data_IF_747030567004
#
_entry.id   IF_747030567004
#
_cell.length_a   1.000
_cell.length_b   1.000
_cell.length_c   1.000
_cell.angle_alpha   90.00
_cell.angle_beta   90.00
_cell.angle_gamma   90.00
#
_symmetry.space_group_name_H-M   'P 1'
#
loop_
_entity.id
_entity.type
_entity.pdbx_description
1 polymer ?
#
# COMPACT_ATOMS: atom_id res chain seq x y z
N UNK A 1 52.49 -36.55 62.39
CA UNK A 1 51.15 -35.62 62.82
C UNK A 1 50.99 -35.08 61.46
N UNK A 2 50.03 -35.18 60.80
CA UNK A 2 49.38 -34.54 59.80
C UNK A 2 48.15 -33.80 60.36
N UNK A 3 48.55 -32.31 59.54
CA UNK A 3 47.28 -31.24 59.55
C UNK A 3 46.20 -31.55 58.74
N UNK A 4 45.05 -31.86 58.66
CA UNK A 4 44.25 -31.64 57.58
C UNK A 4 43.86 -30.66 57.37
N UNK A 5 43.53 -29.67 56.51
CA UNK A 5 43.40 -28.20 55.95
C UNK A 5 41.83 -29.05 54.88
N UNK A 6 40.94 -28.38 55.70
CA UNK A 6 39.40 -28.31 54.95
C UNK A 6 39.30 -27.20 54.01
N UNK A 7 39.09 -27.63 52.88
CA UNK A 7 38.82 -26.19 52.04
C UNK A 7 37.21 -26.33 51.68
N UNK A 8 36.84 -25.63 51.99
CA UNK A 8 35.16 -25.03 51.71
C UNK A 8 34.75 -24.84 50.53
N UNK A 9 34.19 -25.33 49.61
CA UNK A 9 33.43 -25.07 48.33
C UNK A 9 32.63 -23.83 48.47
N UNK A 10 32.62 -22.69 48.41
CA UNK A 10 31.42 -21.90 48.38
C UNK A 10 31.28 -22.10 46.66
N UNK A 11 29.80 -22.40 46.09
CA UNK A 11 29.02 -22.80 45.30
C UNK A 11 28.08 -21.32 44.71
N UNK A 12 28.60 -20.71 43.87
CA UNK A 12 27.49 -19.51 43.01
C UNK A 12 26.41 -20.31 42.71
N UNK A 13 25.36 -20.10 43.23
CA UNK A 13 24.29 -20.35 42.11
C UNK A 13 23.59 -18.91 41.31
N UNK A 14 24.10 -19.05 40.22
CA UNK A 14 23.47 -18.32 39.23
C UNK A 14 22.31 -18.16 39.22
N UNK A 15 21.11 -17.45 39.40
CA UNK A 15 20.05 -17.24 39.17
C UNK A 15 19.44 -17.06 37.96
N UNK A 16 19.33 -17.76 36.46
CA UNK A 16 18.21 -16.92 35.57
C UNK A 16 17.30 -17.02 35.27
N UNK A 17 17.00 -15.35 35.54
CA UNK A 17 15.97 -14.65 35.36
C UNK A 17 15.41 -15.27 33.48
N UNK A 18 14.74 -15.88 33.75
CA UNK A 18 13.97 -16.13 32.15
C UNK A 18 12.77 -15.16 32.10
N UNK A 19 13.05 -13.94 31.44
CA UNK A 19 12.29 -12.89 31.02
C UNK A 19 11.49 -13.56 30.21
N UNK A 20 10.26 -13.90 30.49
CA UNK A 20 9.32 -14.41 29.62
C UNK A 20 8.48 -12.81 28.77
N UNK A 21 8.85 -12.54 27.65
CA UNK A 21 8.24 -12.08 26.90
C UNK A 21 7.46 -12.47 26.36
N UNK A 22 5.35 -11.71 27.23
CA UNK A 22 4.44 -11.89 26.45
C UNK A 22 4.12 -11.43 25.46
N UNK A 23 3.74 -12.09 24.11
CA UNK A 23 3.75 -11.80 23.15
C UNK A 23 2.23 -11.62 23.13
N UNK A 24 1.84 -10.51 23.42
CA UNK A 24 0.16 -10.12 23.06
C UNK A 24 -0.33 -10.17 22.26
N UNK A 25 -1.07 -10.95 21.25
CA UNK A 25 -1.87 -11.55 20.05
C UNK A 25 -2.28 -9.86 19.67
N UNK A 26 -1.47 -9.72 18.48
CA UNK A 26 -2.31 -8.29 17.91
C UNK A 26 -3.85 -8.68 17.63
N UNK A 27 -4.54 -8.22 18.24
CA UNK A 27 -5.90 -8.59 17.64
C UNK A 27 -6.07 -8.53 16.17
N UNK A 28 -6.20 -9.23 15.19
CA UNK A 28 -6.39 -8.76 13.55
C UNK A 28 -7.68 -8.12 13.33
N UNK A 29 -7.57 -6.92 13.67
CA UNK A 29 -8.98 -5.76 12.73
C UNK A 29 -9.69 -6.53 12.00
N UNK A 30 -10.56 -7.42 11.66
CA UNK A 30 -11.39 -7.72 10.85
C UNK A 30 -11.91 -6.42 10.54
N UNK A 31 -11.82 -6.21 9.37
CA UNK A 31 -13.02 -5.00 8.92
C UNK A 31 -14.00 -5.36 8.29
N UNK A 32 -14.97 -4.62 9.41
CA UNK A 32 -16.29 -4.32 9.22
C UNK A 32 -16.99 -4.55 7.76
N UNK A 33 -17.61 -5.68 7.46
CA UNK A 33 -18.40 -4.99 5.63
C UNK A 33 -19.01 -4.00 5.26
N UNK A 34 -19.62 -3.41 6.70
CA UNK A 34 -20.33 -2.25 6.61
C UNK A 34 -19.40 -1.17 6.23
N UNK A 35 -18.50 -0.81 5.88
CA UNK A 35 -17.70 0.01 5.80
C UNK A 35 -17.82 0.50 4.27
N UNK A 36 -18.03 -1.18 3.63
CA UNK A 36 -18.19 -0.71 2.23
C UNK A 36 -19.35 -0.32 1.21
N UNK A 37 -20.23 -0.27 2.50
CA UNK A 37 -21.83 0.40 2.38
C UNK A 37 -21.95 1.81 1.94
N UNK A 38 -21.37 2.36 2.86
CA UNK A 38 -21.99 4.61 2.88
C UNK A 38 -21.05 4.93 2.00
N UNK A 39 -21.90 5.56 1.11
CA UNK A 39 -22.23 6.16 0.30
C UNK A 39 -21.07 6.30 -1.24
N UNK A 40 -21.52 4.70 -1.50
CA UNK A 40 -20.75 3.67 -2.90
C UNK A 40 -21.88 3.61 -3.40
N UNK A 41 -21.94 3.95 -4.80
CA UNK A 41 -22.84 2.92 -5.80
C UNK A 41 -22.82 2.36 -6.32
N UNK A 42 -23.78 1.69 -6.49
CA UNK A 42 -23.79 0.32 -7.17
C UNK A 42 -23.17 -0.22 -7.95
N UNK A 43 -22.65 0.49 -9.23
CA UNK A 43 -21.74 0.48 -9.82
C UNK A 43 -20.03 0.17 -9.23
N UNK A 44 -20.04 0.98 -8.26
CA UNK A 44 -18.71 0.45 -7.35
C UNK A 44 -18.78 -0.65 -6.91
N UNK A 45 -19.77 -0.69 -6.11
CA UNK A 45 -20.20 -2.32 -5.36
C UNK A 45 -20.02 -3.16 -6.29
N UNK A 46 -20.65 -3.23 -7.41
CA UNK A 46 -20.29 -4.61 -8.32
C UNK A 46 -18.93 -4.65 -8.73
N UNK A 47 -18.19 -3.93 -8.44
CA UNK A 47 -16.21 -4.33 -8.69
C UNK A 47 -15.75 -4.76 -7.14
N UNK A 48 -16.52 -5.11 -6.39
CA UNK A 48 -15.57 -5.56 -4.89
C UNK A 48 -15.49 -6.94 -4.97
N UNK A 49 -16.21 -8.01 -6.15
CA UNK A 49 -15.79 -9.54 -6.21
C UNK A 49 -14.50 -9.85 -7.01
N UNK A 50 -14.32 -8.81 -7.74
CA UNK A 50 -13.04 -8.42 -8.30
C UNK A 50 -12.17 -7.80 -7.71
N UNK A 51 -11.93 -6.82 -7.02
CA UNK A 51 -11.47 -5.97 -6.30
C UNK A 51 -11.17 -6.18 -5.00
N UNK A 52 -11.78 -7.49 -4.18
CA UNK A 52 -11.47 -7.61 -2.83
C UNK A 52 -11.08 -6.66 -1.88
N UNK A 53 -12.28 -5.84 -1.45
CA UNK A 53 -11.84 -4.66 -0.59
C UNK A 53 -11.56 -4.50 0.92
N UNK A 54 -12.60 -5.39 1.24
CA UNK A 54 -12.15 -5.94 2.70
C UNK A 54 -10.77 -6.83 2.77
N UNK A 55 -10.19 -7.66 2.12
CA UNK A 55 -8.76 -7.91 1.94
C UNK A 55 -8.31 -6.88 1.82
N UNK A 56 -8.31 -6.11 1.07
CA UNK A 56 -7.07 -5.00 0.78
C UNK A 56 -6.78 -4.26 2.19
N UNK A 57 -8.39 -3.88 3.01
CA UNK A 57 -8.21 -3.21 3.98
C UNK A 57 -7.43 -4.02 4.98
N UNK A 58 -7.25 -5.56 5.27
CA UNK A 58 -6.81 -5.96 6.32
C UNK A 58 -5.31 -6.25 5.58
N UNK A 59 -5.35 -6.23 4.57
CA UNK A 59 -3.45 -6.06 4.39
C UNK A 59 -2.96 -5.28 4.38
N UNK A 60 -3.27 -3.76 3.94
CA UNK A 60 -3.28 -2.10 4.92
C UNK A 60 -3.44 -2.30 6.22
N UNK A 61 -4.16 -2.97 7.13
CA UNK A 61 -3.99 -2.78 8.05
C UNK A 61 -4.60 -1.42 8.45
N UNK A 62 -5.68 -1.07 7.84
CA UNK A 62 -5.99 0.03 7.72
C UNK A 62 -6.96 0.11 9.10
N UNK A 63 -6.72 1.07 9.59
CA UNK A 63 -7.48 1.50 11.67
C UNK A 63 -8.44 2.46 11.59
N UNK A 64 -9.80 2.30 12.19
CA UNK A 64 -10.14 4.00 12.43
C UNK A 64 -9.13 5.01 13.14
N UNK A 65 -9.57 6.27 12.82
CA UNK A 65 -8.26 7.43 13.33
C UNK A 65 -7.30 7.81 12.41
N UNK A 66 -6.86 6.56 11.46
CA UNK A 66 -5.53 6.69 10.49
C UNK A 66 -5.31 7.64 9.64
N UNK A 67 -4.46 8.42 9.04
CA UNK A 67 -4.07 9.40 7.99
C UNK A 67 -3.78 8.26 6.96
N UNK A 68 -4.42 8.32 6.14
CA UNK A 68 -4.13 7.51 4.65
C UNK A 68 -3.90 8.53 3.26
N UNK A 69 -3.23 8.16 2.34
CA UNK A 69 -2.71 8.43 1.34
C UNK A 69 -3.78 7.94 0.16
N UNK A 70 -4.56 8.17 -0.63
CA UNK A 70 -4.88 7.25 -2.15
C UNK A 70 -4.34 8.37 -3.17
N UNK A 71 -2.95 7.68 -3.25
CA UNK A 71 -2.16 7.86 -4.39
C UNK A 71 -2.40 7.64 -5.77
N UNK A 72 -2.79 8.19 -6.98
CA UNK A 72 -3.30 8.61 -8.21
C UNK A 72 -4.99 7.66 -7.57
N UNK A 73 -5.76 8.53 -7.42
CA UNK A 73 -7.34 7.41 -6.64
C UNK A 73 -8.03 7.50 -7.46
N UNK A 74 -7.76 7.88 -8.97
CA UNK A 74 -8.72 7.86 -10.42
C UNK A 74 -9.86 8.48 -9.90
N UNK A 75 -10.99 7.29 -10.22
CA UNK A 75 -12.70 8.20 -9.72
C UNK A 75 -12.92 7.97 -8.21
N UNK A 76 -12.00 7.72 -7.17
CA UNK A 76 -12.22 7.34 -5.90
C UNK A 76 -12.51 6.33 -5.35
N UNK A 77 -12.58 5.21 -5.73
CA UNK A 77 -12.93 3.76 -5.47
C UNK A 77 -12.54 3.28 -4.29
N UNK A 78 -11.12 3.12 -4.08
CA UNK A 78 -10.32 3.37 -2.66
C UNK A 78 -10.64 4.31 -2.01
N UNK A 79 -10.77 5.85 -2.24
CA UNK A 79 -10.92 6.61 -1.94
C UNK A 79 -11.89 6.88 -0.81
N UNK A 80 -13.29 5.88 -0.92
CA UNK A 80 -14.47 6.16 -0.45
C UNK A 80 -14.47 5.10 0.75
N UNK A 81 -13.79 3.93 0.26
CA UNK A 81 -13.24 2.88 1.59
C UNK A 81 -12.56 3.02 2.25
N UNK A 82 -11.48 3.90 2.06
CA UNK A 82 -10.63 4.47 3.11
C UNK A 82 -11.33 5.31 3.82
N UNK A 83 -12.32 6.42 3.41
CA UNK A 83 -12.82 7.23 4.28
C UNK A 83 -13.98 6.40 5.69
N UNK A 84 -14.31 5.53 4.69
CA UNK A 84 -15.33 4.94 5.44
C UNK A 84 -14.48 3.93 6.71
N UNK A 85 -13.39 3.30 6.28
CA UNK A 85 -12.75 2.18 7.41
C UNK A 85 -12.04 3.87 8.47
N UNK A 86 -11.38 4.53 8.21
CA UNK A 86 -10.93 5.72 8.83
C UNK A 86 -12.07 6.00 9.81
N UNK A 87 -12.87 6.50 9.44
CA UNK A 87 -14.21 7.43 10.09
C UNK A 87 -13.73 8.62 10.29
N UNK A 88 -14.52 9.37 11.15
CA UNK A 88 -14.96 10.46 11.05
C UNK A 88 -13.44 11.17 11.83
N UNK A 89 -12.65 10.70 12.83
CA UNK A 89 -11.43 10.86 13.65
C UNK A 89 -10.11 10.79 12.48
N UNK A 90 -10.34 9.60 11.55
CA UNK A 90 -9.43 9.60 10.04
C UNK A 90 -9.36 10.91 9.46
N UNK A 91 -8.22 10.56 8.30
CA UNK A 91 -8.32 11.73 7.77
C UNK A 91 -7.82 10.33 5.97
N UNK A 92 -7.79 10.94 5.14
CA UNK A 92 -7.85 10.46 3.62
C UNK A 92 -7.67 11.43 2.70
N UNK A 93 -6.18 11.55 2.40
CA UNK A 93 -5.68 12.23 1.17
C UNK A 93 -5.88 11.66 -0.37
N UNK A 94 -6.45 12.38 -1.05
CA UNK A 94 -6.74 12.27 -2.14
C UNK A 94 -6.10 12.43 -3.10
N UNK A 95 -4.67 11.72 -3.23
CA UNK A 95 -3.59 12.65 -3.89
C UNK A 95 -3.26 12.35 -5.40
N UNK A 96 -3.74 13.70 -6.63
CA UNK A 96 -3.41 13.28 -8.01
C UNK A 96 -1.68 14.64 -7.92
N UNK A 97 -0.85 13.77 -8.87
CA UNK A 97 0.06 14.62 -9.30
C UNK A 97 -0.15 15.65 -9.87
N UNK A 98 0.39 16.19 -10.33
CA UNK A 98 0.49 17.91 -11.09
C UNK A 98 0.68 16.78 -12.64
N UNK A 99 1.94 15.95 -12.43
CA UNK A 99 2.05 15.40 -13.86
C UNK A 99 0.49 15.00 -14.45
N UNK A 100 -0.31 14.25 -13.72
CA UNK A 100 -1.62 13.84 -14.09
C UNK A 100 -2.65 14.58 -14.23
N UNK A 101 -2.14 15.37 -13.72
CA UNK A 101 -3.21 16.83 -13.95
C UNK A 101 -2.63 17.22 -15.32
N UNK A 102 -1.67 17.80 -15.64
CA UNK A 102 -1.32 18.17 -16.92
C UNK A 102 -1.61 17.68 -17.91
N UNK A 103 -1.49 16.12 -17.57
CA UNK A 103 -1.60 14.96 -19.06
C UNK A 103 -2.81 14.74 -19.36
N UNK A 104 -4.04 14.40 -18.29
CA UNK A 104 -5.13 14.97 -18.72
C UNK A 104 -6.20 16.26 -18.43
N UNK A 105 -5.56 17.05 -18.84
CA UNK A 105 -5.81 18.94 -18.68
C UNK A 105 -7.26 18.78 -19.66
N UNK A 106 -6.62 18.56 -20.79
CA UNK A 106 -8.18 18.36 -21.88
C UNK A 106 -9.15 17.58 -21.85
N UNK A 107 -9.07 16.07 -20.58
CA UNK A 107 -10.21 15.26 -20.83
C UNK A 107 -11.26 15.48 -19.44
N UNK A 108 -10.30 16.91 -18.53
CA UNK A 108 -10.77 16.97 -16.78
C UNK A 108 -10.57 15.60 -16.31
N UNK A 109 -10.50 16.23 -14.68
CA UNK A 109 -10.57 14.77 -13.24
C UNK A 109 -11.86 14.80 -13.12
N UNK A 110 -12.02 13.11 -12.85
CA UNK A 110 -13.02 12.81 -12.00
C UNK A 110 -13.80 14.45 -11.01
N UNK A 111 -14.70 14.25 -10.65
CA UNK A 111 -15.11 14.79 -9.52
C UNK A 111 -14.70 14.64 -8.27
N UNK A 112 -14.17 15.85 -7.35
CA UNK A 112 -13.30 15.32 -5.84
C UNK A 112 -14.09 14.62 -4.81
N UNK A 113 -13.76 13.61 -4.72
CA UNK A 113 -14.44 12.63 -3.21
C UNK A 113 -14.74 13.44 -2.25
N UNK A 114 -13.97 14.66 -1.66
CA UNK A 114 -14.29 15.67 -1.19
C UNK A 114 -15.62 16.26 -1.01
N UNK A 115 -16.42 16.32 -2.22
CA UNK A 115 -17.28 17.30 -2.49
C UNK A 115 -18.36 16.27 -2.16
N UNK A 116 -18.60 14.60 -1.60
CA UNK A 116 -19.78 14.37 -1.79
C UNK A 116 -20.15 14.56 0.01
N UNK A 117 -21.42 14.42 -0.09
CA UNK A 117 -22.19 14.01 1.79
C UNK A 117 -21.54 13.01 2.08
N UNK A 118 -20.65 13.28 3.45
CA UNK A 118 -20.36 12.00 4.89
C UNK A 118 -18.95 12.60 4.48
N UNK A 119 -18.10 12.69 3.40
CA UNK A 119 -16.50 12.66 3.36
C UNK A 119 -15.81 13.80 3.65
N UNK A 120 -16.06 14.22 4.50
CA UNK A 120 -15.37 15.53 5.59
C UNK A 120 -14.02 15.52 5.75
N UNK A 121 -13.68 14.15 5.66
CA UNK A 121 -12.36 13.64 6.33
C UNK A 121 -11.37 13.04 5.33
N UNK A 122 -11.98 13.56 3.91
CA UNK A 122 -11.06 13.32 2.48
C UNK A 122 -10.96 14.93 2.38
N UNK A 123 -9.65 15.28 1.88
CA UNK A 123 -8.75 16.23 1.33
C UNK A 123 -8.08 16.14 -0.09
N UNK A 124 -8.74 16.60 -1.29
CA UNK A 124 -8.01 16.94 -2.11
C UNK A 124 -6.73 17.46 -2.33
N UNK A 125 -5.54 16.89 -2.41
CA UNK A 125 -3.90 17.24 -2.63
C UNK A 125 -3.66 16.96 -3.94
N UNK A 126 -2.76 18.30 -4.70
CA UNK A 126 -1.80 17.63 -5.68
C UNK A 126 -0.51 17.41 -5.35
N UNK A 127 0.16 16.58 -5.72
CA UNK A 127 1.63 16.15 -5.17
C UNK A 127 2.55 17.17 -6.40
N UNK A 128 3.55 17.36 -5.95
CA UNK A 128 4.33 18.44 -6.83
C UNK A 128 5.73 18.00 -6.87
N UNK A 129 6.18 17.12 -7.92
CA UNK A 129 7.63 16.72 -7.87
C UNK A 129 7.65 15.67 -7.05
N UNK A 130 8.74 15.57 -6.22
CA UNK A 130 9.08 14.61 -5.35
C UNK A 130 8.17 15.11 -3.49
N UNK A 131 7.51 15.47 -3.75
CA UNK A 131 6.75 15.98 -2.47
C UNK A 131 5.35 15.51 -2.42
N UNK A 132 4.80 14.33 -2.12
CA UNK A 132 2.98 14.18 -1.71
C UNK A 132 2.80 15.13 -0.89
N UNK A 133 1.30 15.57 -1.24
CA UNK A 133 0.70 16.90 -0.78
C UNK A 133 0.44 16.55 0.84
N UNK A 134 0.69 15.13 1.44
CA UNK A 134 0.38 14.67 2.72
C UNK A 134 1.84 14.56 3.52
N UNK A 135 2.15 14.62 5.11
CA UNK A 135 2.56 14.61 5.97
C UNK A 135 2.18 13.52 6.95
N UNK A 136 3.36 12.29 7.74
CA UNK A 136 2.62 11.95 9.14
C UNK A 136 1.60 11.05 8.47
N UNK A 137 1.30 10.21 7.11
CA UNK A 137 0.90 9.01 6.54
C UNK A 137 0.93 8.02 7.43
N UNK A 138 0.18 7.31 8.33
CA UNK A 138 0.18 5.63 8.64
C UNK A 138 -0.02 4.88 7.03
N UNK A 139 -0.38 5.21 6.23
CA UNK A 139 -0.57 4.25 4.98
C UNK A 139 -0.35 4.97 3.51
N UNK A 140 0.20 4.91 2.73
CA UNK A 140 0.25 5.20 1.32
C UNK A 140 -0.33 4.15 1.07
N UNK A 141 -0.83 4.70 -0.45
CA UNK A 141 -1.61 3.18 -1.12
C UNK A 141 -1.51 3.71 -2.44
N UNK A 142 -1.30 2.76 -3.61
CA UNK A 142 -1.42 3.22 -5.05
C UNK A 142 -1.97 1.46 -5.35
N UNK A 143 -2.93 1.97 -6.48
CA UNK A 143 -3.44 1.08 -6.95
C UNK A 143 -3.50 1.18 -8.63
N UNK A 144 -3.17 -0.28 -9.24
CA UNK A 144 -2.90 0.10 -10.89
C UNK A 144 -1.99 1.29 -11.54
N UNK A 145 -1.47 1.59 -10.56
CA UNK A 145 -0.97 2.92 -11.05
C UNK A 145 0.67 3.15 -10.80
N UNK A 146 1.19 2.32 -10.26
CA UNK A 146 2.49 2.27 -10.26
C UNK A 146 3.80 2.07 -11.20
N UNK A 147 2.95 1.18 -12.70
CA UNK A 147 3.67 1.28 -13.78
C UNK A 147 3.34 2.25 -14.41
N UNK A 148 2.25 3.08 -14.35
CA UNK A 148 1.82 4.64 -15.05
C UNK A 148 3.12 5.74 -14.87
N UNK A 149 3.62 5.36 -13.20
CA UNK A 149 4.61 6.36 -12.95
C UNK A 149 5.68 6.26 -13.70
N UNK A 150 5.95 4.78 -13.71
CA UNK A 150 7.33 4.06 -14.59
C UNK A 150 7.49 5.02 -16.29
N UNK A 151 5.82 4.47 -16.55
CA UNK A 151 5.94 4.94 -18.26
C UNK A 151 5.96 6.40 -18.30
N UNK A 152 5.48 7.39 -17.55
CA UNK A 152 4.91 8.62 -17.69
C UNK A 152 6.76 9.41 -17.54
N UNK A 153 7.07 8.64 -16.41
CA UNK A 153 8.47 9.63 -15.72
C UNK A 153 9.78 8.90 -15.12
N UNK A 154 9.41 7.62 -15.89
CA UNK A 154 10.89 6.77 -15.80
C UNK A 154 11.70 5.91 -15.01
N UNK A 155 12.31 5.41 -14.82
CA UNK A 155 13.40 4.94 -13.47
C UNK A 155 13.66 6.37 -11.93
N UNK A 156 13.59 7.10 -12.71
CA UNK A 156 13.13 8.57 -11.79
C UNK A 156 12.47 8.91 -11.61
N UNK A 157 11.08 8.65 -12.12
CA UNK A 157 10.03 9.28 -11.31
C UNK A 157 9.38 8.51 -10.55
N UNK A 158 9.64 6.87 -10.54
CA UNK A 158 9.73 6.00 -9.27
C UNK A 158 10.71 5.76 -8.23
N UNK A 159 11.67 6.67 -8.50
CA UNK A 159 12.48 6.50 -7.53
C UNK A 159 11.98 7.94 -6.55
N UNK A 160 11.66 9.33 -7.51
CA UNK A 160 11.17 9.94 -6.79
C UNK A 160 10.19 9.96 -6.20
N UNK A 161 9.39 9.15 -6.45
CA UNK A 161 7.71 8.54 -5.67
C UNK A 161 8.44 7.78 -4.38
N UNK A 162 8.76 7.25 -4.53
CA UNK A 162 9.01 6.13 -3.42
C UNK A 162 9.88 6.42 -2.30
N UNK A 163 10.90 7.46 -2.77
CA UNK A 163 11.25 8.34 -1.95
C UNK A 163 10.39 9.80 -0.92
N UNK A 164 9.47 10.02 -1.51
CA UNK A 164 8.62 11.47 -1.06
C UNK A 164 7.57 10.09 -0.55
N UNK A 165 7.11 9.12 -0.73
CA UNK A 165 6.50 8.25 -0.12
C UNK A 165 6.61 8.04 1.28
N UNK A 166 8.15 7.54 0.95
CA UNK A 166 9.19 7.34 2.65
C UNK A 166 8.95 8.23 3.46
N UNK A 167 8.90 9.81 3.08
CA UNK A 167 9.15 10.43 3.61
C UNK A 167 8.22 11.40 4.62
N UNK A 168 6.68 10.97 3.74
CA UNK A 168 6.05 11.48 3.92
C UNK A 168 5.09 10.25 5.29
N UNK A 169 5.43 9.05 4.99
CA UNK A 169 5.25 8.13 6.22
C UNK A 169 5.94 8.34 7.47
N UNK A 170 4.94 8.06 8.49
CA UNK A 170 5.96 7.62 9.99
C UNK A 170 6.51 6.48 10.00
N UNK A 171 7.15 6.85 10.81
CA UNK A 171 8.26 5.47 11.29
C UNK A 171 7.31 4.38 11.50
N UNK A 172 7.31 3.30 11.24
CA UNK A 172 6.14 1.70 10.91
C UNK A 172 5.41 1.95 9.88
N UNK A 173 5.36 3.27 9.68
CA UNK A 173 3.95 3.67 8.14
C UNK A 173 4.45 2.31 7.39
N UNK A 174 2.98 2.31 6.85
CA UNK A 174 2.97 1.34 5.70
C UNK A 174 2.85 1.78 4.16
N UNK A 175 3.46 1.38 2.79
CA UNK A 175 3.20 1.75 2.01
C UNK A 175 2.72 0.24 1.00
N UNK A 176 1.70 0.52 0.41
CA UNK A 176 1.20 -0.84 -0.21
C UNK A 176 0.93 -0.73 -2.23
N UNK A 177 1.72 -1.51 -2.43
CA UNK A 177 1.37 -1.10 -4.25
C UNK A 177 0.94 -2.36 -4.99
N UNK A 178 -0.10 -2.03 -5.46
CA UNK A 178 -0.83 -2.68 -6.15
C UNK A 178 -0.77 -2.82 -7.69
N UNK A 179 -0.52 -3.60 -8.65
CA UNK A 179 -0.52 -3.49 -9.66
C UNK A 179 -0.71 -4.64 -10.91
N UNK A 180 -0.59 -4.28 -12.32
CA UNK A 180 -0.49 -5.34 -13.03
C UNK A 180 0.40 -5.99 -13.44
N UNK A 181 0.74 -7.42 -13.08
CA UNK A 181 1.63 -8.24 -12.75
C UNK A 181 1.98 -8.46 -14.51
N UNK A 182 3.52 -8.43 -14.70
CA UNK A 182 4.22 -8.50 -16.30
C UNK A 182 5.29 -9.37 -15.77
N UNK A 183 5.50 -9.89 -17.10
CA UNK A 183 6.90 -10.87 -16.95
C UNK A 183 7.58 -10.55 -16.62
N UNK A 184 8.62 -11.42 -15.94
CA UNK A 184 9.86 -11.08 -15.59
C UNK A 184 10.79 -10.77 -16.35
N UNK A 185 11.35 -9.25 -15.62
CA UNK A 185 12.61 -8.66 -17.05
C UNK A 185 11.77 -7.93 -17.77
N UNK A 186 10.51 -7.75 -17.49
CA UNK A 186 9.73 -6.65 -18.91
C UNK A 186 9.82 -5.40 -18.89
N UNK A 187 10.81 -4.85 -20.25
CA UNK A 187 11.66 -3.59 -20.34
C UNK A 187 10.46 -2.39 -20.60
N UNK A 188 10.72 -1.44 -20.26
CA UNK A 188 9.92 -0.16 -20.71
C UNK A 188 9.34 -0.32 -21.76
N UNK A 189 9.41 -0.80 -22.47
CA UNK A 189 8.74 -0.58 -24.19
C UNK A 189 7.44 -1.67 -23.88
N UNK A 190 7.42 -2.85 -23.39
CA UNK A 190 6.74 -3.76 -23.03
C UNK A 190 5.77 -3.47 -22.32
N UNK A 191 5.95 -2.56 -20.97
CA UNK A 191 5.59 -2.18 -20.02
C UNK A 191 5.00 -0.94 -20.45
N UNK A 192 4.79 -0.11 -21.47
CA UNK A 192 4.24 1.25 -21.81
C UNK A 192 3.41 0.52 -23.24
N UNK A 193 3.42 -0.34 -23.71
CA UNK A 193 2.31 -1.36 -24.68
C UNK A 193 1.22 -2.06 -23.56
N UNK A 194 1.69 -2.98 -22.05
CA UNK A 194 0.75 -3.87 -21.73
C UNK A 194 0.35 -3.10 -20.77
N UNK A 195 0.91 -2.23 -20.51
CA UNK A 195 -0.09 -1.37 -19.05
C UNK A 195 0.91 -2.62 -17.75
N UNK A 196 1.66 -2.93 -17.57
CA UNK A 196 2.39 -4.41 -16.71
C UNK A 196 3.44 -3.65 -16.26
N UNK A 197 3.61 -4.25 -14.83
CA UNK A 197 5.35 -4.18 -14.28
C UNK A 197 5.99 -5.31 -13.92
N UNK A 198 6.67 -5.58 -14.07
CA UNK A 198 7.71 -6.94 -13.08
C UNK A 198 7.80 -6.26 -11.51
N UNK A 199 7.13 -8.03 -10.79
CA UNK A 199 7.15 -7.39 -9.37
C UNK A 199 8.26 -7.32 -8.68
N UNK A 200 9.48 -8.24 -9.28
CA UNK A 200 10.72 -8.19 -8.83
C UNK A 200 11.65 -6.63 -8.99
N UNK A 201 11.24 -5.62 -10.26
CA UNK A 201 11.59 -4.39 -10.72
C UNK A 201 10.60 -3.03 -9.52
N UNK A 202 9.72 -3.56 -9.08
CA UNK A 202 8.63 -2.93 -7.93
C UNK A 202 9.76 -3.23 -6.81
N UNK A 203 9.58 -4.50 -6.14
CA UNK A 203 10.36 -4.99 -5.10
C UNK A 203 11.82 -4.17 -5.56
N UNK A 204 12.38 -4.20 -5.69
CA UNK A 204 14.09 -3.32 -6.04
C UNK A 204 13.98 -1.73 -5.93
N UNK A 205 12.80 -1.04 -6.05
CA UNK A 205 12.99 -0.17 -6.67
C UNK A 205 12.18 0.81 -5.09
N UNK A 206 11.20 -0.10 -4.54
CA UNK A 206 11.26 0.62 -3.30
C UNK A 206 11.77 0.46 -2.26
N UNK A 207 12.43 -0.85 -2.21
CA UNK A 207 13.63 -1.39 -1.09
C UNK A 207 14.54 -0.46 -1.24
N UNK A 208 15.05 -0.06 -2.37
CA UNK A 208 16.02 0.86 -2.83
C UNK A 208 16.20 2.24 -1.94
N UNK A 209 14.33 2.42 -1.86
CA UNK A 209 14.16 3.85 -1.16
C UNK A 209 13.95 4.15 0.02
N UNK A 210 14.61 2.74 1.43
CA UNK A 210 15.05 2.19 2.44
C UNK A 210 13.82 1.21 2.80
N UNK A 211 12.59 1.16 2.31
CA UNK A 211 11.70 0.23 2.61
C UNK A 211 12.33 -0.60 2.92
N UNK A 212 11.01 -1.93 4.05
CA UNK A 212 11.35 -3.34 4.12
C UNK A 212 10.03 -3.90 3.37
N UNK A 213 10.19 -4.85 2.56
CA UNK A 213 9.23 -5.99 2.07
C UNK A 213 8.77 -6.36 3.36
N UNK A 214 7.23 -6.23 3.63
CA UNK A 214 6.38 -6.45 4.84
C UNK A 214 5.52 -7.69 4.46
N UNK A 215 5.27 -7.99 3.06
CA UNK A 215 4.18 -9.03 3.04
C UNK A 215 3.87 -8.81 1.47
N UNK A 216 3.26 -10.03 1.34
CA UNK A 216 2.39 -10.09 -0.04
C UNK A 216 1.36 -10.60 -0.17
N UNK A 217 0.67 -10.53 -1.00
CA UNK A 217 -0.95 -11.05 -1.25
C UNK A 217 -1.02 -11.12 -1.95
N UNK A 218 -1.76 -12.75 -2.46
CA UNK A 218 -2.53 -13.69 -3.30
C UNK A 218 -4.03 -13.40 -4.13
N UNK A 219 -4.31 -12.92 -2.87
CA UNK A 219 -5.82 -12.94 -3.49
C UNK A 219 -6.51 -12.43 -4.80
N UNK A 220 -5.61 -11.52 -5.65
CA UNK A 220 -5.91 -10.94 -7.14
C UNK A 220 -4.78 -11.68 -8.01
N UNK A 221 -4.15 -12.58 -7.20
CA UNK A 221 -3.38 -13.77 -8.73
C UNK A 221 -4.29 -14.53 -9.51
N UNK A 222 -4.32 -14.41 -10.76
CA UNK A 222 -5.13 -15.38 -11.72
C UNK A 222 -4.14 -15.86 -12.73
N UNK A 223 -4.05 -16.92 -12.40
CA UNK A 223 -2.75 -17.79 -13.11
C UNK A 223 -3.13 -18.23 -14.59
N UNK A 224 -4.77 -17.38 -15.15
CA UNK A 224 -4.90 -17.62 -16.38
C UNK A 224 -4.93 -16.48 -17.55
N UNK A 225 -4.15 -15.80 -16.70
CA UNK A 225 -3.70 -14.20 -17.56
C UNK A 225 -1.83 -14.98 -17.76
N UNK A 226 -1.76 -14.76 -18.97
CA UNK A 226 -0.14 -15.48 -19.14
C UNK A 226 0.81 -14.00 -19.49
N UNK A 227 -0.11 -12.80 -18.96
CA UNK A 227 1.11 -11.68 -19.09
C UNK A 227 1.17 -10.89 -20.74
N UNK A 228 0.44 -11.12 -21.89
CA UNK A 228 0.85 -11.39 -23.02
C UNK A 228 -0.29 -10.06 -23.73
N UNK A 229 -1.33 -9.88 -22.52
CA UNK A 229 -2.08 -9.13 -23.34
C UNK A 229 -2.23 -7.81 -22.53
N UNK A 230 -2.54 -6.79 -23.53
CA UNK A 230 -2.20 -5.28 -22.82
C UNK A 230 -3.83 -4.66 -21.86
N UNK A 231 -3.52 -5.09 -20.83
CA UNK A 231 -4.55 -5.00 -19.57
C UNK A 231 -5.84 -3.99 -20.14
N UNK A 232 -6.16 -3.50 -20.96
CA UNK A 232 -7.37 -3.09 -21.71
C UNK A 232 -7.82 -3.80 -22.44
N UNK A 233 -7.53 -4.93 -23.25
CA UNK A 233 -8.19 -6.04 -23.56
C UNK A 233 -9.23 -6.70 -23.37
N UNK A 234 -10.52 -6.49 -24.06
CA UNK A 234 -11.96 -7.03 -23.46
C UNK A 234 -11.52 -8.48 -23.01
N UNK A 235 -10.56 -9.12 -23.56
CA UNK A 235 -10.41 -10.67 -23.30
C UNK A 235 -10.15 -10.92 -21.25
N UNK A 236 -9.30 -9.85 -21.03
CA UNK A 236 -8.59 -10.06 -19.66
C UNK A 236 -9.32 -8.87 -18.91
N UNK A 237 -9.59 -7.79 -19.43
CA UNK A 237 -9.91 -6.69 -18.43
C UNK A 237 -10.67 -6.92 -17.05
N UNK A 238 -10.49 -6.26 -15.77
CA UNK A 238 -10.56 -6.30 -14.68
C UNK A 238 -10.24 -8.05 -14.20
N UNK A 239 -9.81 -8.56 -15.68
CA UNK A 239 -9.27 -9.91 -14.65
C UNK A 239 -7.65 -10.51 -15.10
N UNK A 240 -7.04 -9.30 -14.91
CA UNK A 240 -5.91 -9.66 -14.95
C UNK A 240 -4.93 -9.94 -13.69
N UNK A 241 -3.93 -10.61 -14.12
CA UNK A 241 -3.25 -11.06 -12.80
C UNK A 241 -2.73 -9.78 -12.08
N UNK A 242 -2.86 -9.67 -10.90
CA UNK A 242 -1.99 -8.73 -10.34
C UNK A 242 -1.52 -8.96 -9.03
N UNK A 243 -0.22 -8.56 -8.74
CA UNK A 243 0.45 -8.54 -7.03
C UNK A 243 -0.03 -7.58 -6.46
N UNK A 244 0.14 -7.76 -5.19
CA UNK A 244 -0.04 -6.97 -3.94
C UNK A 244 0.56 -7.02 -2.90
N UNK A 245 1.91 -5.77 -2.90
CA UNK A 245 3.10 -5.77 -1.82
C UNK A 245 2.66 -4.94 -0.90
N UNK A 246 2.94 -5.32 0.44
CA UNK A 246 3.28 -4.55 1.74
C UNK A 246 4.64 -3.68 1.90
N UNK A 247 4.77 -2.99 2.07
CA UNK A 247 6.49 -2.32 2.37
C UNK A 247 6.22 -1.74 3.47
N UNK A 248 7.07 -1.61 4.49
CA UNK A 248 7.43 -0.95 6.01
C UNK A 248 9.06 -0.08 6.43
N UNK A 249 7.81 1.08 6.31
CA UNK A 249 9.20 2.05 6.72
C UNK A 249 9.66 1.78 8.01
N UNK A 250 10.73 1.52 8.27
CA UNK A 250 11.75 0.87 9.75
C UNK A 250 11.00 2.07 10.19
N UNK A 251 11.26 2.21 11.66
CA UNK A 251 10.99 2.90 13.13
C UNK A 251 11.87 3.22 13.16
#
# INVERSE_FOLDING_TARGET
MASLSSRLLSGFFAAFCAASSLITPVAAFAADSTVLDAGRSAEEKARDADRKPLEMLEFAQVKPGQTVVDYLPGKGYFTRIFSNAVGPTGTVYSDTPQLVIDKFKDKGLPPPVSAEPGRSNVHEVVAKGDNLGASKADLVWTSQNYHDVHIWAGAKGTADLNKSVFDALKPGGIFVVLDHAGAAGLDDAGMSNLHRIDEALVIKEVTAAGFILDGESKVLRNPADNHELKVFDPAIRGKTDQFILRFRKPG
#
